data_IF_922181081503
#
_entry.id   IF_922181081503
#
_cell.length_a   1.000
_cell.length_b   1.000
_cell.length_c   1.000
_cell.angle_alpha   90.00
_cell.angle_beta   90.00
_cell.angle_gamma   90.00
#
_symmetry.space_group_name_H-M   'P 1'
#
loop_
_entity.id
_entity.type
_entity.pdbx_description
1 polymer ?
#
# COMPACT_ATOMS: atom_id res chain seq x y z
N UNK A 1 -1.23 8.79 -23.41
CA UNK A 1 -0.89 6.70 -23.14
C UNK A 1 -1.85 6.65 -21.63
N UNK A 2 -1.79 6.02 -21.83
CA UNK A 2 -2.65 5.46 -20.18
C UNK A 2 -1.93 4.61 -19.33
N UNK A 3 -0.86 4.12 -19.74
CA UNK A 3 0.01 2.91 -19.22
C UNK A 3 0.37 3.48 -17.85
N UNK A 4 0.79 4.11 -18.08
CA UNK A 4 1.93 4.99 -16.69
C UNK A 4 0.61 5.24 -15.69
N UNK A 5 -0.06 5.96 -15.95
CA UNK A 5 -1.48 6.31 -14.93
C UNK A 5 -2.34 5.17 -14.67
N UNK A 6 -2.32 3.97 -15.18
CA UNK A 6 -2.52 2.50 -14.63
C UNK A 6 -1.97 1.88 -13.67
N UNK A 7 -0.32 1.76 -14.20
CA UNK A 7 0.25 1.61 -13.70
C UNK A 7 0.26 2.07 -11.87
N UNK A 8 0.69 3.94 -11.93
CA UNK A 8 0.37 4.22 -10.54
C UNK A 8 -0.70 4.28 -9.49
N UNK A 9 -1.90 4.04 -10.49
CA UNK A 9 -2.92 3.64 -9.60
C UNK A 9 -3.09 2.27 -8.96
N UNK A 10 -2.76 1.38 -9.86
CA UNK A 10 -2.44 -0.08 -8.74
C UNK A 10 -1.45 -0.08 -8.30
N UNK A 11 -0.73 0.52 -7.99
CA UNK A 11 0.32 0.78 -6.86
C UNK A 11 -0.38 0.88 -5.90
N UNK A 12 -1.12 2.35 -6.07
CA UNK A 12 -1.77 3.30 -4.97
C UNK A 12 -2.81 1.91 -4.68
N UNK A 13 -3.48 1.92 -5.26
CA UNK A 13 -4.56 0.39 -4.72
C UNK A 13 -3.93 -0.46 -3.74
N UNK A 14 -2.87 -0.83 -3.92
CA UNK A 14 -2.05 -2.23 -3.38
C UNK A 14 -1.64 -1.48 -2.35
N UNK A 15 -0.77 -0.38 -1.92
CA UNK A 15 -0.40 -0.14 -0.56
C UNK A 15 -2.29 0.04 0.28
N UNK A 16 -3.23 0.41 -0.23
CA UNK A 16 -4.40 0.67 0.70
C UNK A 16 -4.92 -0.61 0.58
N UNK A 17 -4.66 -1.98 0.01
CA UNK A 17 -5.19 -3.56 0.16
C UNK A 17 -4.34 -3.70 1.07
N UNK A 18 -2.95 -3.73 1.22
CA UNK A 18 -2.66 -4.08 2.36
C UNK A 18 -2.74 -3.50 3.79
N UNK A 19 -2.84 -1.97 3.99
CA UNK A 19 -3.61 -1.42 5.05
C UNK A 19 -4.76 -1.77 5.76
N UNK A 20 -5.70 -2.27 4.92
CA UNK A 20 -7.21 -2.54 4.85
C UNK A 20 -6.64 -4.25 5.46
N UNK A 21 -6.01 -4.94 4.86
CA UNK A 21 -5.88 -6.75 5.35
C UNK A 21 -4.79 -6.40 6.99
N UNK A 22 -3.96 -5.34 6.87
CA UNK A 22 -3.50 -5.72 8.43
C UNK A 22 -4.41 -5.10 9.58
N UNK A 23 -5.21 -3.93 9.32
CA UNK A 23 -6.62 -3.74 9.81
C UNK A 23 -7.61 -4.84 10.48
N UNK A 24 -7.41 -5.48 9.75
CA UNK A 24 -8.71 -7.00 10.14
C UNK A 24 -7.90 -8.27 10.47
N UNK A 25 -6.50 -8.25 10.73
CA UNK A 25 -5.68 -8.79 11.74
C UNK A 25 -6.24 -8.56 13.05
N UNK A 26 -6.27 -9.11 13.68
CA UNK A 26 -6.75 -9.68 14.85
C UNK A 26 -5.73 -9.06 16.00
N UNK A 27 -5.00 -9.02 16.10
CA UNK A 27 -3.41 -8.80 16.66
C UNK A 27 -2.82 -7.81 16.36
N UNK A 28 -3.38 -7.17 14.94
CA UNK A 28 -2.66 -5.18 14.70
C UNK A 28 -3.22 -4.27 15.48
N UNK A 29 -2.55 -3.38 15.45
CA UNK A 29 -2.66 -1.93 16.15
C UNK A 29 -2.14 -0.88 16.14
N UNK A 30 -2.50 -0.31 15.19
CA UNK A 30 -2.00 1.01 14.47
C UNK A 30 -1.17 1.87 15.78
N UNK A 31 -1.73 1.90 17.07
CA UNK A 31 -1.50 2.33 17.75
C UNK A 31 -0.04 2.17 18.49
N UNK A 32 -0.40 0.40 18.51
CA UNK A 32 1.76 -0.20 18.71
C UNK A 32 2.15 -0.15 17.79
N UNK A 33 2.22 0.16 16.49
CA UNK A 33 2.83 -0.09 14.94
C UNK A 33 3.58 1.56 15.61
N UNK A 34 2.48 2.56 15.94
CA UNK A 34 3.36 3.98 15.97
C UNK A 34 3.83 4.08 16.66
N UNK A 35 3.77 4.04 18.38
CA UNK A 35 4.82 3.74 19.39
C UNK A 35 6.09 2.92 18.90
N UNK A 36 6.24 2.05 18.58
CA UNK A 36 7.38 1.15 18.10
C UNK A 36 7.93 1.93 16.93
N UNK A 37 7.39 2.74 15.61
CA UNK A 37 7.78 3.53 14.81
C UNK A 37 7.44 4.95 14.98
N UNK A 38 7.59 5.91 15.87
CA UNK A 38 7.29 7.48 16.28
C UNK A 38 7.56 8.03 15.19
N UNK A 39 8.57 7.79 13.97
CA UNK A 39 8.61 8.82 12.80
C UNK A 39 7.64 8.94 11.71
N UNK A 40 7.46 7.09 11.68
CA UNK A 40 5.76 6.79 10.50
C UNK A 40 4.39 7.09 10.73
N UNK A 41 4.25 8.38 12.17
CA UNK A 41 2.65 8.81 12.55
C UNK A 41 2.48 9.65 10.79
N UNK A 42 3.77 10.64 10.55
CA UNK A 42 3.03 11.58 9.66
C UNK A 42 2.58 10.64 8.60
N UNK A 43 3.43 9.42 7.94
CA UNK A 43 3.21 8.53 6.68
C UNK A 43 2.40 7.60 7.31
N UNK A 44 1.72 7.47 8.38
CA UNK A 44 0.13 6.19 8.29
C UNK A 44 -0.82 7.84 8.09
N UNK A 45 -0.67 8.88 8.79
CA UNK A 45 -2.04 9.94 8.89
C UNK A 45 -1.89 10.18 7.14
N UNK A 46 -0.74 10.34 6.39
CA UNK A 46 -0.97 10.51 4.91
C UNK A 46 -1.44 9.54 4.43
N UNK A 47 -1.15 8.00 4.57
CA UNK A 47 -1.69 6.50 3.92
C UNK A 47 -3.43 6.58 4.66
N UNK A 48 -4.08 6.86 5.64
CA UNK A 48 -5.55 6.71 5.92
C UNK A 48 -6.60 7.67 5.66
N UNK A 49 -5.84 8.94 5.41
CA UNK A 49 -6.33 9.58 4.35
C UNK A 49 -6.91 9.96 2.97
N UNK A 50 -5.94 8.84 2.23
CA UNK A 50 -6.08 8.21 1.02
C UNK A 50 -4.78 9.19 0.40
N UNK A 51 -4.13 9.70 0.54
CA UNK A 51 -2.82 10.44 -0.04
C UNK A 51 -1.48 9.76 -0.62
N UNK A 52 -2.27 8.68 -1.38
CA UNK A 52 -1.50 7.56 -1.80
C UNK A 52 -0.78 7.66 -3.07
N UNK A 53 -1.19 8.52 -3.88
CA UNK A 53 -0.72 8.97 -5.58
C UNK A 53 0.86 9.26 -5.51
N UNK A 54 1.90 8.96 -6.42
CA UNK A 54 3.39 9.46 -6.76
C UNK A 54 3.48 9.68 -5.00
N UNK A 55 3.45 8.89 -3.89
CA UNK A 55 3.88 8.87 -2.50
C UNK A 55 4.60 7.14 -2.30
N UNK A 56 5.70 7.13 -1.43
CA UNK A 56 6.39 5.99 -0.97
C UNK A 56 5.80 5.71 0.43
N UNK A 57 5.30 4.31 0.71
CA UNK A 57 4.86 3.79 1.51
C UNK A 57 5.78 2.54 2.53
N UNK A 58 6.66 2.22 1.52
CA UNK A 58 7.30 1.26 1.55
C UNK A 58 8.23 0.97 2.80
N UNK A 59 8.48 1.44 3.79
CA UNK A 59 9.27 1.60 5.01
C UNK A 59 7.50 1.47 6.23
N UNK A 60 6.86 2.61 5.79
CA UNK A 60 5.38 1.75 6.75
C UNK A 60 4.73 0.58 6.61
N UNK A 61 4.83 -0.42 5.20
CA UNK A 61 4.42 -1.11 4.97
C UNK A 61 5.23 -2.18 5.41
N UNK A 62 6.88 -2.16 5.47
CA UNK A 62 7.42 -3.27 6.08
C UNK A 62 7.87 -3.34 7.52
N UNK A 63 7.39 -1.82 8.32
CA UNK A 63 7.33 -2.21 9.38
C UNK A 63 5.44 -2.29 10.09
N UNK A 64 4.78 -2.91 9.12
CA UNK A 64 3.42 -3.42 9.27
C UNK A 64 3.86 -4.80 9.67
N UNK A 65 4.56 -5.83 9.11
CA UNK A 65 4.63 -6.70 8.38
C UNK A 65 5.42 -7.43 10.49
N UNK A 66 6.12 -6.56 10.62
CA UNK A 66 6.09 -6.91 12.32
C UNK A 66 4.82 -7.27 13.34
N UNK A 67 3.99 -6.57 12.52
CA UNK A 67 2.43 -6.80 13.60
C UNK A 67 1.26 -7.37 12.95
N UNK A 68 1.68 -7.83 11.71
CA UNK A 68 0.51 -8.18 10.96
C UNK A 68 1.02 -9.22 9.90
N UNK A 69 0.51 -9.96 9.14
CA UNK A 69 0.39 -10.61 7.92
C UNK A 69 0.02 -10.19 6.69
N UNK A 70 0.94 -9.14 5.90
CA UNK A 70 0.43 -8.61 4.88
C UNK A 70 0.19 -9.88 3.71
N UNK A 71 -0.72 -9.06 2.68
CA UNK A 71 -0.77 -10.07 1.42
C UNK A 71 0.22 -9.71 0.50
N UNK A 72 0.16 -10.75 -0.43
CA UNK A 72 1.27 -11.03 -1.63
C UNK A 72 0.87 -9.69 -2.94
N UNK A 73 1.26 -9.31 -3.70
CA UNK A 73 0.64 -8.78 -4.80
C UNK A 73 -0.09 -9.55 -5.80
N UNK A 74 -1.00 -8.66 -6.47
CA UNK A 74 -1.73 -9.53 -7.18
C UNK A 74 -1.20 -9.32 -8.81
N UNK A 75 -1.34 -10.69 -9.27
CA UNK A 75 -1.19 -11.00 -10.30
C UNK A 75 -2.26 -10.35 -11.68
N UNK A 76 -3.23 -10.00 -11.36
CA UNK A 76 -3.90 -9.21 -12.14
C UNK A 76 -4.38 -7.87 -12.01
N UNK A 77 -5.67 -7.33 -12.57
CA UNK A 77 -6.12 -5.97 -12.45
C UNK A 77 -5.23 -5.16 -12.81
N UNK A 78 -4.34 -5.02 -13.64
CA UNK A 78 -4.03 -4.03 -14.74
C UNK A 78 -4.83 -3.74 -15.90
N UNK A 79 -4.71 -2.77 -16.19
CA UNK A 79 -5.00 -2.25 -17.92
C UNK A 79 -4.00 -3.40 -18.71
N UNK A 80 -5.19 -3.69 -19.73
CA UNK A 80 -5.03 -4.63 -20.86
C UNK A 80 -3.79 -3.75 -21.69
N UNK A 81 -2.60 -4.06 -21.56
CA UNK A 81 -1.61 -3.57 -22.74
C UNK A 81 -1.84 -3.70 -24.46
N UNK A 82 -2.22 -2.69 -25.00
CA UNK A 82 -2.05 -2.32 -26.35
C UNK A 82 -1.02 -3.52 -26.89
N UNK A 83 -1.35 -4.80 -27.66
CA UNK A 83 0.06 -5.69 -28.34
C UNK A 83 0.55 -4.86 -29.20
N UNK A 84 2.12 -4.86 -28.76
CA UNK A 84 2.83 -4.23 -29.79
C UNK A 84 2.53 -4.77 -31.12
N UNK A 85 2.13 -4.05 -31.86
CA UNK A 85 2.31 -4.42 -33.47
C UNK A 85 3.82 -4.03 -33.99
N UNK A 86 4.32 -5.30 -34.42
CA UNK A 86 5.64 -4.91 -35.22
C UNK A 86 5.88 -4.11 -36.13
#
# INVERSE_FOLDING_TARGET
DYEAYGETLCSSIETMRQVVYAFYDEKFSFADLIKANMHLRGTLTDCLIGDLVDRDYGELLEAMKDFAKLPDPLSHGRAKLKPMTP
#
